data_IF_752495904859
#
_entry.id   IF_752495904859
#
_cell.length_a   1.000
_cell.length_b   1.000
_cell.length_c   1.000
_cell.angle_alpha   90.00
_cell.angle_beta   90.00
_cell.angle_gamma   90.00
#
_symmetry.space_group_name_H-M   'P 1'
#
loop_
_entity.id
_entity.type
_entity.pdbx_description
1 polymer ?
#
# COMPACT_ATOMS: atom_id res chain seq x y z
N UNK A 1 29.36 -26.26 -30.77
CA UNK A 1 29.51 -26.77 -28.98
C UNK A 1 28.02 -26.34 -28.35
N UNK A 2 27.29 -27.46 -28.06
CA UNK A 2 26.17 -27.19 -27.36
C UNK A 2 26.09 -26.88 -26.10
N UNK A 3 25.64 -25.89 -25.97
CA UNK A 3 25.51 -24.97 -24.05
C UNK A 3 24.19 -25.48 -23.63
N UNK A 4 24.44 -26.70 -22.21
CA UNK A 4 23.35 -27.54 -21.97
C UNK A 4 22.88 -26.26 -20.87
N UNK A 5 21.70 -25.69 -21.52
CA UNK A 5 20.84 -24.59 -20.80
C UNK A 5 19.98 -25.49 -19.63
N UNK A 6 19.87 -26.86 -19.37
CA UNK A 6 18.99 -27.60 -18.38
C UNK A 6 19.43 -27.60 -16.95
N UNK A 7 20.69 -27.32 -16.20
CA UNK A 7 20.45 -26.68 -14.77
C UNK A 7 19.88 -25.33 -14.60
N UNK A 8 19.81 -24.45 -15.61
CA UNK A 8 19.57 -23.05 -15.16
C UNK A 8 18.07 -23.10 -15.38
N UNK A 9 17.40 -23.76 -16.00
CA UNK A 9 15.91 -24.07 -16.01
C UNK A 9 15.83 -24.62 -14.69
N UNK A 10 16.51 -25.48 -14.29
CA UNK A 10 16.24 -26.74 -12.84
C UNK A 10 16.42 -25.41 -11.42
N UNK A 11 17.32 -24.71 -11.83
CA UNK A 11 17.45 -23.78 -10.66
C UNK A 11 16.43 -22.55 -10.67
N UNK A 12 16.06 -22.03 -11.57
CA UNK A 12 14.67 -21.19 -11.96
C UNK A 12 13.52 -21.38 -11.61
N UNK A 13 13.44 -23.03 -12.07
CA UNK A 13 12.19 -23.60 -11.48
C UNK A 13 11.88 -23.89 -10.11
N UNK A 14 13.32 -24.19 -9.50
CA UNK A 14 13.26 -24.55 -7.74
C UNK A 14 13.00 -23.25 -7.02
N UNK A 15 13.77 -22.05 -7.70
CA UNK A 15 13.81 -21.20 -6.91
C UNK A 15 11.70 -20.14 -7.06
N UNK A 16 11.52 -20.87 -8.34
CA UNK A 16 10.01 -20.30 -8.82
C UNK A 16 8.92 -20.91 -7.11
N UNK A 17 9.00 -22.16 -7.38
CA UNK A 17 8.51 -23.34 -6.62
C UNK A 17 8.79 -23.26 -5.32
N UNK A 18 10.41 -22.66 -4.83
CA UNK A 18 10.27 -22.05 -3.45
C UNK A 18 9.87 -20.90 -2.79
N UNK A 19 10.17 -19.93 -3.81
CA UNK A 19 9.28 -18.79 -3.42
C UNK A 19 7.79 -19.18 -3.55
N UNK A 20 7.17 -19.71 -4.64
CA UNK A 20 5.54 -20.35 -4.18
C UNK A 20 4.77 -20.68 -3.00
N UNK A 21 5.69 -21.22 -2.38
CA UNK A 21 5.82 -21.97 -1.15
C UNK A 21 6.46 -21.63 -0.30
N UNK A 22 7.08 -20.13 0.44
CA UNK A 22 7.54 -19.47 0.86
C UNK A 22 6.34 -18.35 1.49
N UNK A 23 5.73 -18.13 0.86
CA UNK A 23 4.53 -17.11 0.67
C UNK A 23 3.35 -17.28 1.35
N UNK A 24 2.97 -18.91 1.35
CA UNK A 24 1.78 -19.77 1.59
C UNK A 24 0.98 -19.39 3.24
N UNK A 25 2.46 -19.12 4.20
CA UNK A 25 1.58 -18.75 5.59
C UNK A 25 1.32 -17.47 6.00
N UNK A 26 1.69 -16.52 5.59
CA UNK A 26 1.64 -15.36 6.25
C UNK A 26 0.99 -14.04 5.30
N UNK A 27 1.23 -14.33 4.49
CA UNK A 27 0.79 -13.29 2.97
C UNK A 27 -0.03 -13.89 2.23
N UNK A 28 -0.60 -15.42 2.62
CA UNK A 28 -1.55 -15.76 1.39
C UNK A 28 -3.00 -15.16 1.56
N UNK A 29 -3.37 -14.32 2.60
CA UNK A 29 -4.60 -13.89 2.29
C UNK A 29 -4.51 -12.74 1.43
N UNK A 30 -3.40 -12.14 2.07
CA UNK A 30 -3.10 -10.82 0.67
C UNK A 30 -2.89 -10.78 -0.24
N UNK A 31 -2.03 -11.41 -0.99
CA UNK A 31 -1.05 -11.99 -1.67
C UNK A 31 -3.03 -12.39 -3.15
N UNK A 32 -3.98 -12.90 -2.26
CA UNK A 32 -5.00 -13.47 -2.98
C UNK A 32 -5.96 -11.68 -3.23
N UNK A 33 -5.62 -11.09 -2.32
CA UNK A 33 -6.63 -10.18 -2.42
C UNK A 33 -5.98 -9.38 -3.51
N UNK A 34 -4.82 -8.71 -3.79
CA UNK A 34 -4.01 -8.18 -4.66
C UNK A 34 -4.26 -8.87 -6.27
N UNK A 35 -4.34 -9.75 -6.22
CA UNK A 35 -4.27 -10.81 -7.57
C UNK A 35 -6.04 -10.40 -7.38
N UNK A 36 -6.55 -10.36 -7.34
CA UNK A 36 -8.33 -10.12 -7.52
C UNK A 36 -8.58 -8.59 -7.57
N UNK A 37 -7.44 -7.85 -7.12
CA UNK A 37 -7.72 -5.94 -7.61
C UNK A 37 -7.13 -5.78 -8.92
N UNK A 38 -6.05 -6.70 -9.46
CA UNK A 38 -5.42 -6.96 -10.64
C UNK A 38 -6.03 -7.55 -11.78
N UNK A 39 -7.25 -8.79 -11.54
CA UNK A 39 -8.26 -9.43 -12.40
C UNK A 39 -9.21 -8.22 -12.52
N UNK A 40 -9.72 -7.54 -11.34
CA UNK A 40 -10.86 -6.48 -11.04
C UNK A 40 -10.36 -5.25 -12.21
N UNK A 41 -9.05 -4.86 -11.94
CA UNK A 41 -9.02 -3.75 -12.68
C UNK A 41 -8.64 -4.04 -14.41
N UNK A 42 -8.53 -5.46 -14.79
CA UNK A 42 -8.38 -6.00 -16.02
C UNK A 42 -9.74 -6.33 -16.79
N UNK A 43 -10.50 -6.73 -15.65
CA UNK A 43 -12.35 -6.97 -16.22
C UNK A 43 -12.73 -5.91 -16.57
N UNK A 44 -12.51 -4.70 -16.69
CA UNK A 44 -13.24 -3.93 -17.22
C UNK A 44 -12.65 -2.94 -18.58
N UNK A 45 -11.31 -3.40 -18.64
CA UNK A 45 -10.76 -2.97 -20.01
C UNK A 45 -10.87 -3.65 -21.02
N UNK A 46 -11.72 -3.40 -22.70
CA UNK A 46 -11.26 -4.03 -23.65
C UNK A 46 -10.29 -3.94 -24.36
N UNK A 47 -9.37 -3.82 -23.22
CA UNK A 47 -7.69 -3.15 -24.39
C UNK A 47 -6.85 -4.74 -24.47
N UNK A 48 -6.54 -4.98 -25.46
CA UNK A 48 -5.83 -5.94 -25.81
C UNK A 48 -3.95 -5.92 -24.83
N UNK A 49 -4.02 -4.59 -24.38
CA UNK A 49 -2.67 -4.57 -23.84
C UNK A 49 -2.66 -5.11 -22.32
N UNK A 50 -1.30 -5.88 -22.05
CA UNK A 50 -1.25 -6.55 -20.52
C UNK A 50 -1.43 -5.56 -19.70
N UNK A 51 -2.12 -6.05 -18.57
CA UNK A 51 -2.39 -4.85 -17.53
C UNK A 51 -1.91 -5.70 -16.10
N UNK A 52 -0.91 -5.29 -15.62
CA UNK A 52 -0.27 -6.08 -13.98
C UNK A 52 -0.53 -5.01 -13.14
N UNK A 53 -1.47 -5.41 -11.69
CA UNK A 53 -0.89 -4.74 -10.42
C UNK A 53 -0.14 -4.80 -9.34
N UNK A 54 1.06 -4.52 -8.97
CA UNK A 54 2.25 -5.00 -8.17
C UNK A 54 1.77 -3.94 -7.30
N UNK A 55 1.37 -4.51 -5.72
CA UNK A 55 1.39 -4.31 -4.46
C UNK A 55 2.45 -4.47 -3.54
N UNK A 56 2.95 -3.97 -2.75
CA UNK A 56 4.18 -4.51 -2.37
C UNK A 56 4.01 -4.42 -0.45
N UNK A 57 3.81 -4.79 0.37
CA UNK A 57 3.50 -4.73 1.98
C UNK A 57 4.66 -4.76 2.61
N UNK A 58 5.10 -3.81 3.72
CA UNK A 58 6.50 -3.60 4.35
C UNK A 58 6.43 -4.75 5.70
N UNK A 59 4.90 -5.15 5.96
CA UNK A 59 4.95 -6.00 7.19
C UNK A 59 5.08 -5.03 8.27
N UNK A 60 5.00 -4.03 8.78
CA UNK A 60 5.46 -2.90 9.89
C UNK A 60 6.92 -2.09 9.52
N UNK A 61 7.91 -2.71 8.30
CA UNK A 61 9.17 -1.91 8.21
C UNK A 61 9.19 -0.90 7.24
N UNK A 62 8.08 -0.17 7.49
CA UNK A 62 7.90 1.45 7.10
C UNK A 62 7.55 2.26 7.96
N UNK A 63 8.43 3.37 7.92
CA UNK A 63 7.90 4.38 9.17
C UNK A 63 7.67 5.99 7.72
N UNK A 64 6.21 5.56 8.03
CA UNK A 64 5.89 6.73 6.85
C UNK A 64 6.27 7.84 7.01
N UNK A 65 6.08 8.63 8.39
CA UNK A 65 6.74 9.70 8.62
C UNK A 65 7.81 10.18 8.17
N UNK A 66 8.57 9.08 7.94
CA UNK A 66 10.03 9.50 7.01
C UNK A 66 10.34 9.21 5.98
N UNK A 67 9.15 8.34 5.31
CA UNK A 67 9.27 8.62 3.53
C UNK A 67 8.71 9.36 3.60
N UNK A 68 7.55 10.52 3.79
CA UNK A 68 6.67 11.87 3.16
C UNK A 68 6.89 12.21 4.45
N UNK A 69 7.81 13.48 4.12
CA UNK A 69 8.15 14.07 5.36
C UNK A 69 7.53 15.57 4.94
N UNK A 70 6.85 16.37 6.38
CA UNK A 70 6.51 17.65 6.04
C UNK A 70 7.70 18.72 5.70
N UNK A 71 7.50 19.52 5.10
CA UNK A 71 8.52 20.17 4.40
C UNK A 71 8.13 21.58 4.21
N UNK A 72 7.56 22.31 4.41
CA UNK A 72 7.08 23.69 4.92
C UNK A 72 7.51 23.95 6.41
N UNK A 73 7.70 25.01 6.94
CA UNK A 73 8.64 25.30 7.81
C UNK A 73 7.56 25.14 9.22
N UNK A 74 6.10 25.51 9.12
CA UNK A 74 5.49 25.40 10.06
C UNK A 74 5.18 23.62 10.88
N UNK A 75 4.74 23.04 9.74
CA UNK A 75 4.69 21.25 9.60
C UNK A 75 6.12 20.84 10.13
N UNK A 76 6.72 21.05 9.06
CA UNK A 76 8.39 20.66 9.47
C UNK A 76 8.79 20.99 11.09
N UNK A 77 8.78 21.98 11.82
CA UNK A 77 8.98 22.01 12.60
C UNK A 77 7.89 21.42 14.03
N UNK A 78 6.82 20.91 13.52
CA UNK A 78 6.27 20.49 14.36
C UNK A 78 6.34 18.94 14.83
N UNK A 79 6.58 18.24 13.16
CA UNK A 79 7.04 17.18 13.36
C UNK A 79 8.29 16.80 13.45
N UNK A 80 9.33 17.52 13.69
CA UNK A 80 10.61 17.77 13.81
C UNK A 80 11.02 17.75 15.85
N UNK A 81 9.88 18.32 16.03
CA UNK A 81 9.91 18.37 17.34
C UNK A 81 8.91 17.09 18.28
N UNK A 82 8.16 16.67 17.50
CA UNK A 82 7.68 15.48 17.92
C UNK A 82 8.70 14.08 18.30
N UNK A 83 9.83 14.30 16.99
CA UNK A 83 10.61 13.07 16.95
C UNK A 83 12.25 13.95 16.50
N UNK A 84 12.88 14.34 17.67
CA UNK A 84 14.10 14.91 17.84
C UNK A 84 15.27 14.21 17.41
N UNK A 85 15.22 12.49 17.63
CA UNK A 85 16.39 11.86 16.93
C UNK A 85 16.14 11.11 15.64
N UNK A 86 14.99 11.37 14.84
CA UNK A 86 14.12 10.59 13.90
C UNK A 86 13.82 11.75 12.60
N UNK A 87 13.94 12.69 12.90
CA UNK A 87 13.50 13.85 12.16
C UNK A 87 14.99 13.87 10.97
N UNK A 88 15.00 13.88 9.68
CA UNK A 88 15.95 14.51 8.63
C UNK A 88 15.35 15.52 8.23
N UNK A 89 17.41 16.15 8.47
CA UNK A 89 17.12 17.98 8.34
C UNK A 89 16.43 18.44 7.06
N UNK A 90 15.45 19.35 7.60
CA UNK A 90 14.77 19.85 6.73
C UNK A 90 15.95 20.31 4.65
N UNK A 91 17.06 20.77 5.34
CA UNK A 91 17.41 20.99 4.34
C UNK A 91 18.08 19.91 3.28
N UNK A 92 18.12 18.73 3.79
CA UNK A 92 18.41 17.16 3.20
C UNK A 92 17.29 16.99 2.34
N UNK A 93 15.90 17.97 2.62
CA UNK A 93 14.59 17.79 1.76
C UNK A 93 14.56 18.20 0.72
N UNK A 94 15.29 19.34 0.55
CA UNK A 94 14.90 20.28 -0.50
C UNK A 94 15.26 20.00 -1.91
N UNK A 95 15.94 19.15 -2.09
CA UNK A 95 15.92 18.25 -3.65
C UNK A 95 14.54 17.24 -3.77
N UNK A 96 14.30 16.91 -2.89
CA UNK A 96 12.97 16.09 -3.29
C UNK A 96 11.21 16.47 -2.49
N UNK A 97 11.81 17.65 -2.44
CA UNK A 97 10.64 18.85 -2.00
C UNK A 97 9.20 18.21 -3.72
N UNK A 98 7.78 17.99 -3.31
CA UNK A 98 7.20 17.98 -4.05
C UNK A 98 6.19 18.76 -4.13
N UNK A 99 6.02 19.71 -5.54
CA UNK A 99 5.19 20.16 -5.86
C UNK A 99 3.70 19.82 -6.14
N UNK A 100 3.09 20.01 -5.37
CA UNK A 100 1.81 19.41 -4.93
C UNK A 100 0.82 20.33 -6.72
N UNK A 101 0.06 19.17 -6.89
CA UNK A 101 -0.59 19.55 -8.23
C UNK A 101 -2.16 20.61 -7.69
N UNK A 102 -2.32 20.03 -6.40
CA UNK A 102 -3.59 21.21 -5.87
C UNK A 102 -2.80 21.86 -4.09
N UNK A 103 -2.96 23.14 -3.92
CA UNK A 103 -2.71 23.39 -2.99
C UNK A 103 -3.27 22.17 -1.83
N UNK A 104 -2.31 21.81 -0.26
CA UNK A 104 -3.26 21.52 0.73
C UNK A 104 -4.11 22.37 1.70
N UNK A 105 -4.61 21.99 2.25
CA UNK A 105 -4.87 22.54 3.66
C UNK A 105 -3.69 23.87 4.28
N UNK A 106 -3.84 24.49 4.70
CA UNK A 106 -2.98 25.31 5.36
C UNK A 106 -1.34 25.67 4.67
N UNK A 107 -1.10 25.24 3.67
CA UNK A 107 0.05 25.51 2.40
C UNK A 107 0.54 24.24 3.14
N UNK A 108 0.41 22.85 4.04
CA UNK A 108 0.98 21.79 3.63
C UNK A 108 1.95 21.29 2.86
N UNK A 109 3.30 21.00 2.90
CA UNK A 109 4.03 20.62 1.50
C UNK A 109 4.91 19.51 2.35
N UNK A 110 5.64 18.40 1.08
CA UNK A 110 5.75 17.55 1.91
C UNK A 110 7.29 17.26 0.82
N UNK A 111 8.00 16.31 1.08
CA UNK A 111 9.33 16.32 0.70
C UNK A 111 9.69 14.51 0.67
N UNK A 112 10.17 13.71 -0.35
CA UNK A 112 10.07 12.42 -0.25
C UNK A 112 11.43 12.52 1.12
N UNK A 113 11.60 11.38 1.34
CA UNK A 113 13.25 10.97 2.07
C UNK A 113 13.98 11.10 0.98
N UNK A 114 15.38 11.23 1.65
CA UNK A 114 16.45 11.60 0.80
C UNK A 114 16.72 10.19 -0.26
N UNK A 115 16.62 8.77 0.19
CA UNK A 115 16.92 7.73 -0.31
C UNK A 115 15.32 7.41 -1.58
N UNK A 116 14.70 8.06 -1.33
CA UNK A 116 13.38 7.91 -2.48
C UNK A 116 13.97 9.24 -3.68
N UNK A 117 14.99 9.73 -3.36
CA UNK A 117 14.69 10.73 -4.69
C UNK A 117 15.18 10.21 -5.83
N UNK A 118 14.70 8.70 -6.59
CA UNK A 118 15.08 8.32 -7.82
C UNK A 118 13.15 8.39 -7.92
N UNK A 119 12.37 8.45 -7.21
CA UNK A 119 10.89 8.62 -7.24
C UNK A 119 10.59 9.88 -7.74
N UNK A 120 11.44 10.96 -7.08
CA UNK A 120 11.27 12.60 -7.96
C UNK A 120 11.23 12.85 -9.22
N UNK A 121 11.56 11.91 -10.38
CA UNK A 121 11.40 12.47 -11.67
C UNK A 121 10.44 11.71 -11.86
N UNK A 122 9.64 10.65 -11.54
CA UNK A 122 8.21 9.74 -11.93
C UNK A 122 7.14 10.78 -10.84
N UNK A 123 7.22 11.51 -9.88
CA UNK A 123 6.47 12.15 -9.59
C UNK A 123 6.59 13.52 -10.53
N UNK A 124 7.56 14.10 -10.85
CA UNK A 124 7.72 14.90 -11.74
C UNK A 124 7.05 14.80 -13.18
N UNK A 125 7.03 13.81 -13.70
CA UNK A 125 6.33 13.32 -14.90
C UNK A 125 5.03 12.72 -14.85
N UNK A 126 4.38 13.31 -13.60
CA UNK A 126 2.89 12.82 -12.75
C UNK A 126 2.77 11.53 -13.03
N UNK A 127 3.42 10.61 -12.88
CA UNK A 127 3.67 9.21 -13.10
C UNK A 127 3.35 8.31 -11.49
N UNK A 128 3.57 9.39 -10.74
CA UNK A 128 3.06 8.94 -9.45
C UNK A 128 2.40 9.67 -8.54
N UNK A 129 1.30 8.96 -7.97
CA UNK A 129 0.73 9.73 -7.09
C UNK A 129 0.86 9.24 -5.40
N UNK A 130 0.46 9.97 -4.61
CA UNK A 130 0.61 9.61 -3.20
C UNK A 130 -1.26 10.51 -2.35
N UNK A 131 -1.54 9.06 -1.63
CA UNK A 131 -2.62 9.24 -0.85
C UNK A 131 -2.21 9.54 0.35
N UNK A 132 -2.82 10.49 0.66
CA UNK A 132 -2.86 10.91 2.23
C UNK A 132 -3.97 10.51 3.10
N UNK A 133 -4.31 10.38 4.31
CA UNK A 133 -5.25 10.01 5.14
C UNK A 133 -5.84 9.05 5.28
N UNK A 134 -4.89 7.85 4.75
CA UNK A 134 -4.93 6.50 4.58
C UNK A 134 -5.22 5.60 5.93
N UNK A 135 -6.07 4.98 6.07
CA UNK A 135 -6.90 4.83 7.51
C UNK A 135 -7.56 3.72 7.77
N UNK A 136 -8.00 3.04 8.89
CA UNK A 136 -9.42 2.26 9.39
C UNK A 136 -9.95 3.12 9.77
N UNK A 137 -9.82 4.57 9.84
CA UNK A 137 -11.25 5.73 10.62
C UNK A 137 -12.49 5.41 9.29
N UNK A 138 -13.88 5.58 10.78
CA UNK A 138 -14.73 5.39 9.62
C UNK A 138 -15.24 7.21 9.37
N UNK A 139 -15.49 7.96 10.43
CA UNK A 139 -15.31 9.05 10.44
C UNK A 139 -13.99 10.24 10.85
N UNK A 140 -14.06 11.53 10.22
CA UNK A 140 -12.85 11.96 10.78
C UNK A 140 -12.88 12.02 12.25
N UNK A 141 -11.94 11.38 13.07
CA UNK A 141 -12.03 11.77 14.55
C UNK A 141 -10.89 12.31 15.17
N UNK A 142 -11.23 13.42 16.44
CA UNK A 142 -10.55 13.66 16.96
C UNK A 142 -9.90 13.40 18.48
N UNK A 143 -8.58 13.74 18.92
CA UNK A 143 -8.37 12.89 20.11
C UNK A 143 -9.35 12.89 20.76
N UNK A 144 -10.00 14.42 21.10
CA UNK A 144 -11.49 14.42 22.36
C UNK A 144 -12.32 13.61 22.04
N UNK A 145 -12.97 13.25 20.74
CA UNK A 145 -14.09 12.23 20.50
C UNK A 145 -13.52 10.76 20.42
N UNK A 146 -11.96 10.91 20.34
CA UNK A 146 -11.76 9.14 20.47
C UNK A 146 -11.59 8.98 22.06
N UNK A 147 -11.20 9.59 22.97
CA UNK A 147 -10.99 9.47 23.88
C UNK A 147 -12.38 9.39 24.94
N UNK A 148 -13.43 10.35 24.47
CA UNK A 148 -14.53 10.29 24.98
C UNK A 148 -15.83 9.03 23.94
N UNK A 149 -14.97 8.26 23.40
CA UNK A 149 -15.66 7.19 22.72
C UNK A 149 -17.19 8.24 22.05
N UNK A 150 -16.90 9.56 21.22
CA UNK A 150 -18.29 9.68 21.36
C UNK A 150 -18.83 10.26 19.72
N UNK A 151 -17.86 9.11 19.04
CA UNK A 151 -18.23 8.82 17.46
C UNK A 151 -17.57 7.50 17.32
N UNK A 152 -18.44 6.83 15.97
CA UNK A 152 -17.98 5.57 15.66
C UNK A 152 -16.47 5.25 16.03
N UNK A 153 -15.93 4.51 16.64
CA UNK A 153 -14.55 4.14 16.42
C UNK A 153 -14.13 2.89 15.61
N UNK A 154 -13.15 2.34 14.64
CA UNK A 154 -12.77 0.83 14.34
C UNK A 154 -12.54 0.18 15.75
N UNK A 155 -12.63 -1.21 15.47
CA UNK A 155 -12.70 -2.42 16.33
C UNK A 155 -10.94 -2.02 16.47
N UNK A 156 -10.13 -2.22 17.93
CA UNK A 156 -9.11 -3.12 17.95
C UNK A 156 -7.83 -2.03 17.78
N UNK A 157 -8.37 -0.32 17.79
CA UNK A 157 -7.10 0.94 17.69
C UNK A 157 -5.84 0.68 18.90
N UNK A 158 -5.06 0.61 18.35
CA UNK A 158 -3.86 0.01 18.25
C UNK A 158 -3.36 -1.24 18.40
N UNK A 159 -3.97 -2.11 17.43
CA UNK A 159 -4.02 -3.17 18.14
C UNK A 159 -3.09 -3.82 16.19
N UNK A 160 -1.58 -3.73 16.22
CA UNK A 160 -0.83 -3.88 14.60
C UNK A 160 -1.49 -4.84 14.06
N UNK A 161 -1.97 -6.36 14.70
CA UNK A 161 -2.16 -7.17 14.33
C UNK A 161 -3.79 -7.37 13.45
N UNK A 162 -5.09 -6.93 14.51
CA UNK A 162 -6.16 -6.56 14.35
C UNK A 162 -6.20 -5.18 12.92
N UNK A 163 -5.07 -4.36 13.01
CA UNK A 163 -5.52 -3.43 12.07
C UNK A 163 -4.91 -3.87 10.82
N UNK A 164 -4.01 -5.20 10.81
CA UNK A 164 -3.30 -5.21 9.68
C UNK A 164 -4.71 -6.61 9.15
N UNK A 165 -5.06 -7.09 9.70
CA UNK A 165 -6.51 -8.21 9.34
C UNK A 165 -7.65 -7.24 8.87
N UNK A 166 -8.06 -5.86 9.00
CA UNK A 166 -9.04 -5.14 8.95
C UNK A 166 -8.68 -4.64 7.56
N UNK A 167 -7.21 -4.28 7.41
CA UNK A 167 -6.99 -3.70 5.83
C UNK A 167 -6.93 -4.52 4.81
N UNK A 168 -6.41 -5.81 5.14
CA UNK A 168 -6.92 -7.05 4.26
C UNK A 168 -8.19 -7.79 4.13
N UNK A 169 -9.10 -8.32 5.04
CA UNK A 169 -10.36 -8.71 4.79
C UNK A 169 -11.05 -7.48 5.04
N UNK A 170 -11.25 -5.96 5.37
CA UNK A 170 -11.74 -5.38 6.03
C UNK A 170 -12.78 -6.27 7.14
N UNK A 171 -12.20 -6.62 7.83
CA UNK A 171 -12.73 -7.37 9.20
C UNK A 171 -12.01 -7.68 10.78
N UNK A 172 -11.84 -7.92 11.69
CA UNK A 172 -10.73 -7.80 12.35
C UNK A 172 -10.03 -9.27 11.90
N UNK A 173 -8.70 -9.86 13.11
CA UNK A 173 -8.20 -10.87 13.19
C UNK A 173 -9.46 -11.95 13.35
N UNK A 174 -9.21 -12.77 12.26
CA UNK A 174 -10.13 -14.58 12.73
C UNK A 174 -11.27 -14.18 11.28
N UNK A 175 -11.20 -13.59 10.54
CA UNK A 175 -12.13 -13.20 9.48
C UNK A 175 -12.07 -14.26 8.56
N UNK A 176 -12.85 -15.15 8.31
CA UNK A 176 -12.58 -16.01 6.82
C UNK A 176 -13.52 -15.70 6.23
N UNK A 177 -13.62 -14.26 5.65
CA UNK A 177 -14.11 -13.63 4.54
C UNK A 177 -13.71 -12.08 4.19
N UNK A 178 -13.29 -11.50 3.26
CA UNK A 178 -12.64 -10.62 3.30
C UNK A 178 -13.02 -9.96 1.76
N UNK A 179 -13.16 -8.83 1.54
CA UNK A 179 -13.30 -7.65 0.23
C UNK A 179 -12.75 -8.30 -1.16
N UNK A 180 -11.67 -8.99 -1.04
CA UNK A 180 -10.72 -9.72 -1.84
C UNK A 180 -11.99 -10.63 -2.85
N UNK A 181 -11.78 -12.06 -2.02
CA UNK A 181 -12.75 -12.82 -1.98
C UNK A 181 -14.36 -12.70 -2.60
N UNK A 182 -14.95 -11.28 -1.96
CA UNK A 182 -16.29 -10.51 -2.14
C UNK A 182 -16.14 -10.24 -3.67
N UNK A 183 -14.96 -9.61 -4.35
CA UNK A 183 -14.57 -8.62 -5.31
C UNK A 183 -14.71 -10.32 -6.80
N UNK A 184 -14.20 -11.42 -5.97
CA UNK A 184 -14.21 -12.36 -7.14
C UNK A 184 -15.40 -13.03 -7.12
N UNK A 185 -15.90 -13.14 -6.23
CA UNK A 185 -17.45 -13.65 -6.56
C UNK A 185 -18.35 -13.00 -7.13
N UNK A 186 -18.00 -11.22 -7.00
CA UNK A 186 -19.11 -10.26 -8.33
C UNK A 186 -18.63 -10.89 -9.54
N UNK A 187 -16.96 -10.94 -9.81
CA UNK A 187 -16.26 -11.00 -11.20
C UNK A 187 -16.92 -12.43 -11.86
N UNK A 188 -16.97 -13.46 -10.64
CA UNK A 188 -17.47 -14.78 -11.33
C UNK A 188 -19.06 -14.81 -11.07
N UNK A 189 -19.68 -14.07 -10.50
CA UNK A 189 -21.11 -13.85 -10.84
C UNK A 189 -21.34 -12.94 -12.40
N UNK A 190 -20.32 -12.38 -12.70
CA UNK A 190 -20.50 -11.42 -13.83
C UNK A 190 -19.87 -12.22 -15.14
N UNK A 191 -18.98 -13.17 -14.93
CA UNK A 191 -18.55 -14.43 -16.19
C UNK A 191 -20.28 -15.08 -16.30
N UNK A 192 -21.12 -14.71 -17.42
CA UNK A 192 -22.00 -15.29 -18.12
C UNK A 192 -21.83 -16.71 -18.85
N UNK A 193 -20.64 -16.97 -19.13
CA UNK A 193 -20.11 -18.13 -19.55
C UNK A 193 -19.50 -19.24 -18.76
N UNK A 194 -20.64 -20.49 -18.27
CA UNK A 194 -19.81 -21.59 -17.92
C UNK A 194 -19.25 -22.22 -19.01
N UNK A 195 -17.80 -22.31 -18.69
CA UNK A 195 -17.26 -23.30 -19.07
C UNK A 195 -17.06 -24.66 -19.05
N UNK A 196 -18.38 -25.41 -18.03
CA UNK A 196 -18.19 -26.52 -17.86
C UNK A 196 -19.58 -26.95 -17.63
N UNK A 197 -20.24 -27.99 -18.55
CA UNK A 197 -21.06 -28.83 -18.72
C UNK A 197 -20.53 -30.05 -18.99
#
# INVERSE_FOLDING_TARGET
>A
MNINHLPDMARRAFLKRSAALGITGALAPWAMQLSMLGEAAAAQTTADDYKALVCVFFSGGNDYANTLVPFDTAHYNAYAGIRPTLATARDQLAATALSSVNPLADGLQFALAPELAPLKSIWDAQHLAIQLNVGPLIVPTTVAQYNAQSVPLPPKLFSHNDQTSLWQSGLTEGATSGWGGRMGDLLLASNSSSVFT
#
